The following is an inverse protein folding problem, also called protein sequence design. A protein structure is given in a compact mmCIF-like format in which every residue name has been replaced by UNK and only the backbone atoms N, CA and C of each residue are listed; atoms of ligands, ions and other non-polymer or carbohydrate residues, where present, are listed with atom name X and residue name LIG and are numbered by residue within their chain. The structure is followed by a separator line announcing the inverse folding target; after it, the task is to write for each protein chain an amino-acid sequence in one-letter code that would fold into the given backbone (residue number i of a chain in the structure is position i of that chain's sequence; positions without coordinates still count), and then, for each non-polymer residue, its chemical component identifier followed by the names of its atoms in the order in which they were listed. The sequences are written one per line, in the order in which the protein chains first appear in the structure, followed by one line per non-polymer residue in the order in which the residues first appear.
data_IF_870485247074
#
_entry.id   IF_870485247074
#
_cell.length_a   1.000
_cell.length_b   1.000
_cell.length_c   1.000
_cell.angle_alpha   90.00
_cell.angle_beta   90.00
_cell.angle_gamma   90.00
#
_symmetry.space_group_name_H-M   'P 1'
#
loop_
_entity.id
_entity.type
_entity.pdbx_description
1 polymer ?
#
# COMPACT_ATOMS: atom_id res chain seq x y z
N UNK A 1 -14.64 17.00 23.78
CA UNK A 1 -15.27 15.86 23.28
C UNK A 1 -14.50 14.75 22.61
N UNK A 2 -13.47 15.32 21.67
CA UNK A 2 -12.95 14.50 20.66
C UNK A 2 -11.69 13.73 21.25
N UNK A 3 -10.83 14.35 22.38
CA UNK A 3 -9.92 14.09 23.54
C UNK A 3 -10.88 12.71 24.29
N UNK A 4 -11.99 12.85 24.73
CA UNK A 4 -12.36 11.77 25.32
C UNK A 4 -13.05 10.60 24.74
N UNK A 5 -13.24 10.60 23.49
CA UNK A 5 -13.33 9.76 22.71
C UNK A 5 -12.34 9.40 22.11
N UNK A 6 -10.95 9.85 21.31
CA UNK A 6 -9.96 9.26 21.26
C UNK A 6 -9.52 8.24 22.71
N UNK A 7 -9.23 9.07 23.77
CA UNK A 7 -8.98 8.28 25.25
C UNK A 7 -10.23 6.44 25.21
N UNK A 8 -11.10 6.71 24.40
CA UNK A 8 -11.75 5.43 24.77
C UNK A 8 -11.60 4.96 23.54
N UNK A 9 -11.35 5.08 22.26
CA UNK A 9 -10.55 4.50 21.37
C UNK A 9 -9.65 3.50 21.85
N UNK A 10 -8.37 4.59 22.94
CA UNK A 10 -6.88 3.63 23.21
C UNK A 10 -7.71 2.70 23.90
N UNK A 11 -8.73 2.82 25.49
CA UNK A 11 -8.87 1.97 26.02
C UNK A 11 -9.76 0.86 25.88
N UNK A 12 -10.10 1.39 25.30
CA UNK A 12 -12.08 -0.25 24.94
C UNK A 12 -11.96 -0.11 23.47
N UNK A 13 -11.15 0.47 22.98
CA UNK A 13 -11.43 -0.12 21.36
C UNK A 13 -11.81 0.21 20.34
N UNK A 14 -12.16 0.11 18.74
CA UNK A 14 -13.31 0.82 18.18
C UNK A 14 -14.41 -0.02 17.76
N UNK A 15 -14.44 -1.41 18.62
CA UNK A 15 -15.40 -2.28 18.53
C UNK A 15 -16.57 -1.59 19.56
N UNK A 16 -15.87 -1.17 20.85
CA UNK A 16 -16.92 -0.45 21.80
C UNK A 16 -17.32 0.77 21.66
N UNK A 17 -16.41 1.65 20.89
CA UNK A 17 -17.34 2.78 20.30
C UNK A 17 -17.92 2.84 19.59
N UNK A 18 -17.90 2.12 18.85
CA UNK A 18 -19.40 1.64 17.60
C UNK A 18 -20.62 1.52 18.42
N UNK A 19 -20.87 0.46 19.37
CA UNK A 19 -21.75 0.56 20.31
C UNK A 19 -22.20 1.78 21.44
N UNK A 20 -21.49 2.41 21.78
CA UNK A 20 -21.91 3.60 22.35
C UNK A 20 -22.37 4.89 20.93
N UNK A 21 -21.53 5.14 20.26
CA UNK A 21 -21.24 5.96 19.33
C UNK A 21 -21.39 5.84 17.85
N UNK A 22 -22.25 5.01 17.27
CA UNK A 22 -22.78 4.55 15.99
C UNK A 22 -22.07 5.55 14.74
N UNK A 23 -21.42 4.94 13.99
CA UNK A 23 -20.67 6.21 13.03
C UNK A 23 -22.10 6.56 11.67
N UNK A 24 -23.30 5.83 11.69
CA UNK A 24 -24.10 6.25 10.78
C UNK A 24 -24.08 6.75 9.39
N UNK A 25 -23.23 6.67 8.17
CA UNK A 25 -22.82 6.53 7.81
C UNK A 25 -24.36 6.04 6.16
N UNK A 26 -23.92 6.76 5.48
CA UNK A 26 -25.13 6.85 4.31
C UNK A 26 -25.02 5.54 3.64
N UNK A 27 -25.06 4.62 4.27
CA UNK A 27 -25.01 3.20 4.02
C UNK A 27 -26.28 2.48 2.90
N UNK A 28 -27.86 3.33 3.60
CA UNK A 28 -28.80 2.51 2.95
C UNK A 28 -29.20 3.64 2.10
N UNK A 29 -29.15 4.54 1.72
CA UNK A 29 -29.51 6.15 0.88
C UNK A 29 -28.85 5.11 -0.57
N UNK A 30 -26.91 4.50 0.12
CA UNK A 30 -26.73 4.23 -1.00
C UNK A 30 -27.17 3.19 -1.87
N UNK A 31 -27.44 2.11 -1.14
CA UNK A 31 -27.91 0.71 -1.72
C UNK A 31 -29.35 0.89 -1.93
N UNK A 32 -30.15 2.12 -1.92
CA UNK A 32 -31.07 2.41 -2.65
C UNK A 32 -31.26 2.96 -3.75
N UNK A 33 -30.02 3.65 -4.20
CA UNK A 33 -29.22 4.39 -5.12
C UNK A 33 -28.90 2.97 -6.39
N UNK A 34 -28.22 2.09 -5.65
CA UNK A 34 -27.57 0.94 -6.21
C UNK A 34 -28.44 0.53 -6.77
N UNK A 35 -29.94 -0.36 -6.35
CA UNK A 35 -30.66 -1.10 -6.57
C UNK A 35 -32.10 -0.14 -7.80
N UNK A 36 -31.33 1.15 -8.18
CA UNK A 36 -32.20 2.10 -9.27
C UNK A 36 -33.50 2.77 -8.56
N UNK A 37 -33.87 2.32 -7.32
CA UNK A 37 -34.75 3.31 -6.38
C UNK A 37 -34.21 5.15 -6.16
N UNK A 38 -35.09 6.02 -6.34
CA UNK A 38 -35.07 7.30 -6.28
C UNK A 38 -34.96 7.77 -5.02
N UNK A 39 -34.15 8.40 -4.63
CA UNK A 39 -34.14 8.87 -3.23
C UNK A 39 -33.63 9.95 -3.49
N UNK A 40 -34.26 10.73 -2.45
CA UNK A 40 -34.55 12.41 -2.73
C UNK A 40 -33.16 13.12 -2.51
N UNK A 41 -32.75 14.31 -2.40
CA UNK A 41 -31.87 15.31 -2.28
C UNK A 41 -31.41 15.42 -0.66
N UNK A 42 -32.88 15.73 0.16
CA UNK A 42 -32.88 15.60 1.33
C UNK A 42 -32.84 14.50 2.20
N UNK A 43 -33.16 13.31 2.16
CA UNK A 43 -32.78 12.19 2.40
C UNK A 43 -31.17 11.84 2.84
N UNK A 44 -30.78 12.34 1.01
CA UNK A 44 -29.32 12.53 1.14
C UNK A 44 -28.48 13.34 2.17
N UNK A 45 -29.01 14.62 2.12
CA UNK A 45 -28.66 15.18 2.87
C UNK A 45 -28.98 14.81 5.04
N UNK A 46 -29.55 14.78 5.17
CA UNK A 46 -29.98 14.00 6.44
C UNK A 46 -29.05 12.99 6.86
N UNK A 47 -29.29 12.03 5.93
CA UNK A 47 -28.53 10.98 6.57
C UNK A 47 -26.44 11.71 6.53
N UNK A 48 -26.05 11.98 5.37
CA UNK A 48 -24.90 12.99 5.24
C UNK A 48 -24.45 13.98 6.81
N UNK A 49 -25.59 14.58 7.10
CA UNK A 49 -25.46 15.57 8.03
C UNK A 49 -25.60 14.92 9.73
N UNK A 50 -26.11 13.45 9.63
CA UNK A 50 -26.55 12.37 10.77
C UNK A 50 -24.85 11.57 10.86
N UNK A 51 -24.20 11.47 9.99
CA UNK A 51 -22.81 10.83 9.85
C UNK A 51 -21.65 11.48 10.65
N UNK A 52 -21.57 10.92 11.75
CA UNK A 52 -20.63 11.06 12.57
C UNK A 52 -18.61 10.80 12.08
N UNK A 53 -18.60 11.46 10.70
CA UNK A 53 -17.65 11.22 9.84
C UNK A 53 -16.30 11.82 10.54
N UNK A 54 -16.69 12.58 11.40
CA UNK A 54 -15.72 13.26 12.31
C UNK A 54 -14.85 12.30 13.16
N UNK A 55 -15.34 11.35 13.34
CA UNK A 55 -14.76 10.21 14.23
C UNK A 55 -13.72 9.28 13.12
N UNK A 56 -13.86 9.42 12.18
CA UNK A 56 -13.10 8.35 11.37
C UNK A 56 -11.12 9.26 11.65
N UNK A 57 -11.01 10.02 11.42
CA UNK A 57 -9.60 10.50 11.63
C UNK A 57 -9.14 10.28 13.45
N UNK A 58 -10.05 10.03 14.24
CA UNK A 58 -9.90 9.76 15.58
C UNK A 58 -9.55 7.97 15.38
N UNK A 59 -10.29 7.60 14.55
CA UNK A 59 -10.07 5.97 14.80
C UNK A 59 -8.68 5.84 14.10
N UNK A 60 -8.69 6.52 12.93
CA UNK A 60 -6.91 6.65 12.50
C UNK A 60 -6.25 6.73 13.52
N UNK A 61 -6.20 7.50 14.25
CA UNK A 61 -5.28 7.94 15.33
C UNK A 61 -5.01 6.76 16.58
N UNK A 62 -6.29 6.67 17.14
CA UNK A 62 -6.61 5.85 18.19
C UNK A 62 -6.00 4.45 17.99
N UNK A 63 -6.58 3.88 16.90
CA UNK A 63 -6.59 2.53 16.68
C UNK A 63 -5.06 2.02 16.85
N UNK A 64 -4.41 2.45 16.15
CA UNK A 64 -2.76 1.82 16.84
C UNK A 64 -2.03 1.55 17.91
N UNK A 65 -2.41 2.28 19.04
CA UNK A 65 -2.38 2.17 20.39
C UNK A 65 -3.70 1.49 21.55
N UNK A 66 -4.71 0.73 20.81
CA UNK A 66 -5.42 -0.23 21.43
C UNK A 66 -5.41 -1.40 20.94
N UNK A 67 -6.01 -2.13 21.47
CA UNK A 67 -6.43 -3.87 21.45
C UNK A 67 -7.81 -4.02 20.10
N UNK A 68 -7.93 -4.34 19.08
CA UNK A 68 -8.59 -4.12 18.17
C UNK A 68 -7.93 -5.07 17.11
N UNK A 69 -9.17 -5.71 16.56
CA UNK A 69 -9.17 -7.09 15.14
C UNK A 69 -8.98 -6.33 14.15
N UNK A 70 -8.57 -6.76 13.06
CA UNK A 70 -8.38 -6.13 11.42
C UNK A 70 -9.70 -7.07 10.85
N UNK A 71 -10.29 -8.01 11.92
CA UNK A 71 -11.75 -8.47 11.22
C UNK A 71 -12.82 -8.08 11.31
N UNK A 72 -12.79 -6.79 12.89
CA UNK A 72 -14.04 -5.56 12.73
C UNK A 72 -14.00 -4.79 11.99
N UNK A 73 -13.05 -4.69 10.87
CA UNK A 73 -12.56 -3.26 9.70
C UNK A 73 -13.29 -4.11 8.79
N UNK A 74 -13.10 -5.33 7.96
CA UNK A 74 -13.58 -6.00 6.99
C UNK A 74 -15.34 -6.75 7.45
N UNK A 75 -15.39 -6.64 8.16
CA UNK A 75 -16.90 -6.83 8.58
C UNK A 75 -17.99 -5.72 8.94
N UNK A 76 -17.65 -4.41 9.58
CA UNK A 76 -18.37 -3.56 9.66
C UNK A 76 -17.93 -2.33 8.75
N UNK A 77 -16.38 -1.93 8.33
CA UNK A 77 -16.16 -0.83 7.77
C UNK A 77 -16.26 -1.23 6.13
N UNK A 78 -15.53 -2.25 5.95
CA UNK A 78 -15.48 -2.48 4.28
C UNK A 78 -16.73 -2.76 3.71
N UNK A 79 -17.30 -3.43 4.17
CA UNK A 79 -18.95 -3.76 3.73
C UNK A 79 -19.48 -2.08 3.29
N UNK A 80 -19.75 -0.95 3.97
CA UNK A 80 -20.04 0.38 3.81
C UNK A 80 -19.27 1.37 3.19
N UNK A 81 -17.89 0.92 3.14
CA UNK A 81 -16.89 1.46 2.44
C UNK A 81 -17.33 1.04 0.73
N UNK A 82 -17.79 -0.19 0.40
CA UNK A 82 -17.98 -0.88 -0.71
C UNK A 82 -19.25 -0.33 -1.44
N UNK A 83 -20.29 -0.19 -0.43
CA UNK A 83 -21.40 0.33 -1.37
C UNK A 83 -21.25 1.77 -0.83
N UNK A 84 -20.27 2.68 -0.63
CA UNK A 84 -20.28 3.91 -0.79
C UNK A 84 -19.20 4.35 -1.86
N UNK A 85 -18.43 3.50 -2.17
CA UNK A 85 -17.49 3.76 -4.01
C UNK A 85 -18.70 3.42 -4.90
N UNK A 86 -19.39 2.61 -4.72
CA UNK A 86 -20.66 2.08 -5.87
C UNK A 86 -21.22 3.19 -6.16
N UNK A 87 -21.83 3.98 -5.41
CA UNK A 87 -23.15 4.54 -5.49
C UNK A 87 -22.55 6.37 -5.37
N UNK A 88 -21.07 6.85 -5.58
CA UNK A 88 -20.59 7.80 -4.96
C UNK A 88 -20.50 8.75 -6.61
N UNK A 89 -20.02 8.08 -7.45
CA UNK A 89 -19.68 8.11 -8.95
C UNK A 89 -20.98 8.69 -9.45
N UNK A 90 -22.34 7.65 -9.32
CA UNK A 90 -23.56 8.03 -9.65
C UNK A 90 -23.99 9.24 -9.29
N UNK A 91 -24.02 9.21 -7.53
CA UNK A 91 -24.70 10.67 -7.21
C UNK A 91 -24.25 11.86 -7.79
N UNK A 92 -22.37 12.00 -7.54
CA UNK A 92 -21.88 12.93 -8.16
C UNK A 92 -22.25 13.78 -9.30
N UNK A 93 -22.56 12.81 -10.18
CA UNK A 93 -23.12 13.26 -11.23
C UNK A 93 -25.22 13.96 -11.19
N UNK A 94 -25.68 13.29 -10.28
CA UNK A 94 -26.87 14.05 -9.74
C UNK A 94 -26.89 15.30 -9.20
N UNK A 95 -26.10 14.98 -7.80
CA UNK A 95 -25.82 16.08 -6.54
C UNK A 95 -24.21 16.03 -6.61
N UNK A 96 -24.00 17.07 -7.37
CA UNK A 96 -22.44 17.35 -7.17
C UNK A 96 -21.96 17.30 -5.65
N UNK A 97 -22.76 18.23 -5.05
CA UNK A 97 -22.20 18.62 -3.57
C UNK A 97 -22.32 17.24 -2.63
N UNK A 98 -23.52 16.63 -2.32
CA UNK A 98 -23.81 15.55 -1.57
C UNK A 98 -22.52 14.53 -2.47
N UNK A 99 -22.43 14.18 -3.39
CA UNK A 99 -21.93 13.58 -3.85
C UNK A 99 -20.34 13.70 -3.90
N UNK A 100 -19.95 15.07 -3.75
CA UNK A 100 -18.60 15.33 -3.22
C UNK A 100 -17.84 14.78 -2.31
N UNK A 101 -19.54 15.53 -0.47
CA UNK A 101 -19.05 15.24 0.74
C UNK A 101 -18.74 13.52 0.98
N UNK A 102 -19.58 12.39 -0.03
CA UNK A 102 -20.12 11.23 0.34
C UNK A 102 -18.11 10.66 -0.55
N UNK A 103 -17.80 10.93 -1.44
CA UNK A 103 -16.28 10.87 -1.97
C UNK A 103 -14.96 11.36 -1.37
N UNK A 104 -15.38 12.38 0.20
CA UNK A 104 -14.90 12.96 0.76
C UNK A 104 -15.04 11.43 2.12
N UNK A 105 -16.21 11.21 2.76
CA UNK A 105 -16.44 10.13 3.63
C UNK A 105 -15.75 8.46 3.06
N UNK A 106 -15.84 8.27 1.76
CA UNK A 106 -15.29 6.87 1.66
C UNK A 106 -13.64 6.94 1.64
N UNK A 107 -13.27 8.40 0.67
CA UNK A 107 -11.80 8.67 1.04
C UNK A 107 -11.27 8.30 2.43
N UNK A 108 -12.15 9.01 3.77
CA UNK A 108 -11.57 9.15 4.94
C UNK A 108 -11.79 7.67 5.63
N UNK A 109 -13.08 7.22 5.19
CA UNK A 109 -13.13 5.90 5.21
C UNK A 109 -11.65 4.93 5.06
N UNK A 110 -11.53 4.55 4.23
CA UNK A 110 -10.22 3.94 3.56
C UNK A 110 -9.03 4.09 4.12
N UNK A 111 -9.20 5.69 4.82
CA UNK A 111 -7.67 5.92 5.20
C UNK A 111 -7.39 5.94 6.20
N UNK A 112 -8.35 5.18 7.28
CA UNK A 112 -8.24 4.49 8.52
C UNK A 112 -7.47 3.20 8.07
N UNK A 113 -7.95 2.41 7.21
CA UNK A 113 -7.07 1.02 7.05
C UNK A 113 -5.92 0.79 7.32
N UNK A 114 -4.82 1.91 6.89
CA UNK A 114 -3.59 1.30 7.44
C UNK A 114 -3.37 1.20 8.88
N UNK A 115 -3.73 2.39 9.79
CA UNK A 115 -4.08 2.26 10.95
C UNK A 115 -4.41 0.61 11.80
N UNK A 116 -5.78 0.27 11.16
CA UNK A 116 -6.19 -0.81 11.97
C UNK A 116 -5.54 -2.18 11.33
N UNK A 117 -4.70 -1.80 9.85
CA UNK A 117 -3.83 -2.95 9.67
C UNK A 117 -2.14 -3.29 10.14
N UNK A 118 -2.02 -1.77 11.47
CA UNK A 118 -0.70 -1.80 12.59
C UNK A 118 -1.33 -2.32 13.75
N UNK A 119 -0.69 -3.26 14.43
CA UNK A 119 -0.97 -3.96 15.73
C UNK A 119 -2.23 -4.24 15.87
N UNK A 120 -3.21 -5.15 14.80
CA UNK A 120 -3.91 -6.20 15.05
C UNK A 120 -3.87 -7.05 15.34
N UNK A 121 -4.85 -7.56 16.23
CA UNK A 121 -4.17 -9.21 16.94
C UNK A 121 -4.65 -10.12 16.31
N UNK A 122 -5.22 -9.93 15.35
CA UNK A 122 -5.42 -11.45 14.08
C UNK A 122 -5.07 -10.90 12.73
N UNK A 123 -4.31 -10.51 13.01
CA UNK A 123 -3.57 -9.81 11.28
C UNK A 123 -3.42 -11.26 10.84
N UNK A 124 -3.07 -12.28 11.36
CA UNK A 124 -2.66 -13.68 10.22
C UNK A 124 -3.87 -14.26 9.74
N UNK A 125 -5.03 -14.21 10.19
CA UNK A 125 -6.20 -14.83 10.25
C UNK A 125 -7.03 -13.87 9.22
N UNK A 126 -6.92 -12.72 9.43
CA UNK A 126 -7.69 -11.42 9.01
C UNK A 126 -6.97 -10.90 7.51
N UNK A 127 -5.68 -11.19 7.01
CA UNK A 127 -4.82 -11.45 6.08
C UNK A 127 -5.65 -12.57 5.40
N UNK A 128 -5.33 -13.74 5.61
CA UNK A 128 -5.64 -15.06 4.95
C UNK A 128 -6.95 -14.96 4.23
N UNK A 129 -7.58 -14.85 5.22
CA UNK A 129 -9.38 -14.35 4.47
C UNK A 129 -9.54 -13.70 3.45
N UNK A 130 -8.96 -12.32 3.88
CA UNK A 130 -9.09 -11.05 3.13
C UNK A 130 -8.22 -10.76 2.11
N UNK A 131 -7.69 -12.01 2.03
CA UNK A 131 -6.65 -11.86 1.03
C UNK A 131 -6.78 -11.71 -0.47
N UNK A 132 -7.73 -11.71 -0.80
CA UNK A 132 -8.64 -12.36 -2.54
C UNK A 132 -9.40 -10.34 -2.61
N UNK A 133 -9.74 -10.00 -1.61
CA UNK A 133 -10.75 -9.13 -1.84
C UNK A 133 -9.54 -7.96 -1.68
N UNK A 134 -8.71 -8.05 -0.60
CA UNK A 134 -7.48 -6.90 -0.78
C UNK A 134 -6.50 -7.17 -1.87
N UNK A 135 -6.59 -8.00 -2.70
CA UNK A 135 -6.03 -8.36 -4.24
C UNK A 135 -6.69 -7.33 -5.24
N UNK A 136 -8.21 -7.93 -5.62
CA UNK A 136 -9.35 -7.01 -6.19
C UNK A 136 -9.09 -5.42 -6.31
N UNK A 137 -9.11 -5.30 -4.49
CA UNK A 137 -9.20 -3.70 -4.40
C UNK A 137 -7.98 -2.90 -4.95
N UNK A 138 -6.78 -3.70 -4.65
CA UNK A 138 -5.43 -2.74 -5.32
C UNK A 138 -5.72 -2.75 -6.84
N UNK A 139 -6.22 -3.97 -7.20
CA UNK A 139 -6.06 -4.16 -8.97
C UNK A 139 -7.04 -3.45 -10.01
N UNK A 140 -8.79 -2.99 -8.66
CA UNK A 140 -9.24 -2.44 -10.01
C UNK A 140 -9.47 -1.39 -9.48
N UNK A 141 -8.76 -0.56 -8.25
CA UNK A 141 -8.94 0.47 -7.87
C UNK A 141 -8.13 1.72 -7.92
N UNK A 142 -7.93 3.02 -7.76
CA UNK A 142 -6.77 3.91 -8.74
C UNK A 142 -6.62 5.12 -7.36
N UNK A 143 -5.73 5.97 -7.66
CA UNK A 143 -5.82 6.87 -6.85
C UNK A 143 -5.58 6.90 -5.29
N UNK A 144 -5.96 7.83 -4.48
CA UNK A 144 -5.92 7.50 -3.28
C UNK A 144 -6.41 5.99 -2.73
N UNK A 145 -7.18 6.15 -3.22
CA UNK A 145 -7.86 4.46 -2.50
C UNK A 145 -6.73 3.52 -2.72
N UNK A 146 -6.58 3.12 -3.63
CA UNK A 146 -5.24 2.40 -4.18
C UNK A 146 -4.09 2.68 -3.40
N UNK A 147 -3.75 3.08 -3.01
CA UNK A 147 -2.38 4.22 -1.98
C UNK A 147 -3.03 3.70 -0.59
N UNK A 148 -4.43 3.65 -0.13
CA UNK A 148 -4.45 3.46 1.21
C UNK A 148 -4.37 1.94 1.16
N UNK A 149 -4.59 1.01 0.09
CA UNK A 149 -4.61 -0.02 0.29
C UNK A 149 -3.46 -0.58 -0.03
N UNK A 150 -2.41 -0.15 -0.36
CA UNK A 150 -1.24 -0.80 -0.43
C UNK A 150 -0.07 -0.26 1.01
N UNK A 151 -0.60 0.93 1.27
CA UNK A 151 -0.59 1.35 2.18
C UNK A 151 -0.54 0.41 3.81
N UNK A 152 -1.98 0.19 4.04
CA UNK A 152 -2.19 -1.04 4.53
C UNK A 152 -1.58 -2.15 4.84
N UNK A 153 -1.75 -2.82 3.10
CA UNK A 153 -0.74 -4.08 3.39
C UNK A 153 0.70 -3.84 3.82
N UNK A 154 1.74 -2.65 3.46
CA UNK A 154 3.27 -2.37 3.82
C UNK A 154 2.96 -2.50 5.39
N UNK A 155 1.56 -1.63 5.76
CA UNK A 155 2.30 -1.83 7.61
C UNK A 155 1.61 -2.51 7.91
N UNK A 156 1.12 -3.67 7.95
CA UNK A 156 0.50 -5.07 7.95
C UNK A 156 1.63 -6.25 8.08
N UNK A 157 2.12 -5.93 6.88
CA UNK A 157 3.47 -6.59 6.73
C UNK A 157 4.67 -6.61 7.60
N UNK A 158 4.60 -5.05 7.53
CA UNK A 158 6.00 -4.78 8.29
C UNK A 158 5.77 -4.74 10.27
N UNK A 159 4.71 -4.87 10.47
CA UNK A 159 4.35 -4.69 11.82
C UNK A 159 4.45 -6.34 12.03
N UNK A 160 4.24 -6.84 11.04
CA UNK A 160 4.14 -8.45 11.55
C UNK A 160 5.47 -9.03 11.88
N UNK A 161 6.40 -8.34 10.85
CA UNK A 161 7.94 -8.63 10.75
C UNK A 161 8.47 -7.69 12.08
N UNK A 162 8.62 -6.76 12.17
CA UNK A 162 8.64 -6.02 13.97
C UNK A 162 8.63 -7.01 15.02
N UNK A 163 7.36 -7.68 14.98
CA UNK A 163 6.78 -8.08 16.16
C UNK A 163 7.59 -9.48 15.95
N UNK A 164 7.87 -10.34 14.50
CA UNK A 164 8.27 -11.64 14.58
C UNK A 164 9.99 -11.42 14.79
N UNK A 165 10.48 -10.24 14.82
CA UNK A 165 11.84 -10.35 15.10
C UNK A 165 12.67 -10.64 16.86
N UNK A 166 13.43 -11.05 16.97
CA UNK A 166 14.31 -11.55 18.44
C UNK A 166 14.10 -10.53 18.85
N UNK A 167 13.66 -10.62 20.33
CA UNK A 167 13.39 -9.60 21.10
C UNK A 167 14.83 -9.03 21.39
N UNK A 168 15.15 -7.55 21.24
CA UNK A 168 16.50 -6.56 21.52
C UNK A 168 16.88 -6.75 23.16
N UNK A 169 17.66 -6.97 23.48
CA UNK A 169 17.78 -6.76 25.00
C UNK A 169 17.19 -5.61 25.82
N UNK A 170 17.17 -4.38 24.32
CA UNK A 170 15.98 -3.15 25.62
C UNK A 170 14.73 -3.73 25.40
N UNK A 171 13.95 -4.79 24.51
CA UNK A 171 12.64 -4.90 24.84
C UNK A 171 12.33 -5.78 25.98
N UNK A 172 13.30 -6.06 27.36
CA UNK A 172 12.89 -7.20 28.12
C UNK A 172 12.14 -5.94 29.13
N UNK A 173 12.26 -4.51 29.41
CA UNK A 173 12.17 -3.99 30.15
C UNK A 173 10.69 -2.82 29.79
N UNK A 174 9.76 -2.71 29.23
CA UNK A 174 8.72 -2.36 28.49
C UNK A 174 7.94 -3.80 28.07
N UNK A 175 6.90 -3.92 28.51
CA UNK A 175 5.53 -4.97 27.85
C UNK A 175 4.54 -3.89 27.71
N UNK A 176 4.33 -3.18 26.26
CA UNK A 176 3.98 -2.68 26.04
C UNK A 176 2.64 -3.57 25.44
N UNK A 177 1.17 -3.86 26.49
CA UNK A 177 0.32 -4.27 26.08
C UNK A 177 -0.63 -4.41 24.60
N UNK A 178 0.07 -3.38 23.95
CA UNK A 178 -0.76 -3.20 22.74
C UNK A 178 0.06 -3.55 21.74
N UNK A 179 0.85 -4.26 21.56
CA UNK A 179 1.32 -5.05 20.68
C UNK A 179 1.08 -6.10 20.29
N UNK A 180 1.69 -6.20 19.13
CA UNK A 180 1.15 -7.87 18.51
C UNK A 180 2.23 -9.17 19.08
N UNK A 181 1.49 -9.81 19.43
CA UNK A 181 2.20 -11.28 20.16
C UNK A 181 3.48 -11.50 18.91
N UNK A 182 4.62 -11.84 19.25
CA UNK A 182 5.54 -12.82 18.40
C UNK A 182 5.23 -13.83 17.74
N UNK A 183 4.07 -14.32 18.34
CA UNK A 183 3.62 -15.72 17.59
C UNK A 183 2.31 -15.49 16.58
N UNK A 184 1.73 -14.49 16.97
CA UNK A 184 0.99 -13.77 15.70
C UNK A 184 1.50 -13.31 14.70
N UNK A 185 2.67 -12.00 14.83
CA UNK A 185 3.75 -11.93 13.73
C UNK A 185 4.55 -13.11 12.99
N UNK A 186 5.09 -13.70 13.56
CA UNK A 186 5.34 -15.13 12.55
C UNK A 186 4.76 -15.50 11.94
N UNK A 187 3.52 -16.05 12.56
CA UNK A 187 2.08 -16.76 11.55
C UNK A 187 1.44 -15.14 10.32
N UNK A 188 1.78 -14.07 10.86
CA UNK A 188 1.18 -13.17 9.53
C UNK A 188 2.61 -13.23 8.74
N UNK A 189 3.76 -13.52 8.65
CA UNK A 189 4.62 -13.43 7.91
C UNK A 189 5.05 -14.67 7.21
N UNK A 190 4.79 -15.78 7.91
CA UNK A 190 3.91 -17.09 6.75
C UNK A 190 3.01 -16.90 6.13
N UNK A 191 1.94 -16.25 6.62
CA UNK A 191 1.20 -15.93 5.90
C UNK A 191 1.39 -14.94 4.36
N UNK A 192 1.95 -14.10 4.19
CA UNK A 192 2.37 -12.89 3.78
C UNK A 192 3.37 -13.50 2.73
N UNK A 193 4.16 -14.49 3.47
CA UNK A 193 5.30 -15.19 2.30
C UNK A 193 4.88 -16.34 1.36
N UNK A 194 3.63 -16.80 1.87
CA UNK A 194 2.77 -17.86 0.91
C UNK A 194 2.03 -16.72 -0.31
N UNK A 195 1.02 -15.41 0.05
CA UNK A 195 0.71 -14.81 -0.69
C UNK A 195 1.75 -14.58 -1.97
N UNK A 196 3.05 -14.15 -1.33
CA UNK A 196 4.01 -12.86 -2.28
C UNK A 196 3.94 -13.20 -3.39
N UNK A 197 3.64 -14.17 -4.15
CA UNK A 197 3.83 -14.60 -5.28
C UNK A 197 2.72 -13.28 -6.24
N UNK A 198 1.47 -13.52 -5.53
CA UNK A 198 0.34 -13.23 -5.92
C UNK A 198 0.45 -11.67 -5.58
N UNK A 199 0.43 -11.36 -4.41
CA UNK A 199 0.33 -9.88 -4.47
C UNK A 199 1.91 -8.79 -5.13
N UNK A 200 3.08 -9.46 -5.06
CA UNK A 200 4.23 -8.85 -5.61
C UNK A 200 3.16 -8.78 -7.08
N UNK A 201 2.62 -9.71 -8.21
CA UNK A 201 2.70 -9.47 -9.35
C UNK A 201 1.30 -8.14 -9.36
N UNK A 202 0.51 -8.46 -8.51
CA UNK A 202 -0.37 -7.20 -8.62
C UNK A 202 -0.14 -5.82 -8.29
N UNK A 203 1.01 -5.54 -7.33
CA UNK A 203 1.31 -4.62 -6.90
C UNK A 203 2.25 -3.66 -8.30
N UNK A 204 3.26 -5.03 -8.00
CA UNK A 204 3.99 -4.36 -10.24
C UNK A 204 3.25 -3.93 -11.24
N UNK A 205 2.15 -4.63 -11.27
CA UNK A 205 1.23 -4.52 -12.54
C UNK A 205 0.36 -3.08 -11.91
N UNK A 206 0.23 -2.82 -10.37
CA UNK A 206 -0.43 -1.73 -10.65
C UNK A 206 0.29 -0.21 -9.93
N UNK A 207 1.44 -0.54 -9.92
CA UNK A 207 2.75 0.78 -10.00
C UNK A 207 3.20 1.24 -11.21
N UNK A 208 2.86 0.37 -12.41
CA UNK A 208 3.23 0.01 -14.14
C UNK A 208 1.87 1.59 -14.36
N UNK A 209 0.72 1.31 -13.98
CA UNK A 209 -0.31 1.75 -14.10
C UNK A 209 -0.18 3.34 -14.16
N UNK A 210 -0.60 4.30 -14.68
CA UNK A 210 -0.78 5.79 -14.94
C UNK A 210 -1.26 5.77 -13.53
N UNK A 211 -0.56 7.38 -12.66
CA UNK A 211 -1.34 7.19 -11.82
C UNK A 211 -0.53 8.39 -10.40
N UNK A 212 -0.72 9.15 -10.00
CA UNK A 212 0.05 10.01 -8.99
C UNK A 212 0.79 9.80 -8.34
N UNK A 213 2.13 10.17 -8.41
CA UNK A 213 3.30 9.63 -8.46
C UNK A 213 3.14 9.09 -6.82
N UNK A 214 2.51 9.51 -5.51
CA UNK A 214 2.30 9.11 -4.34
C UNK A 214 1.79 7.62 -4.04
N UNK A 215 0.86 6.87 -5.10
CA UNK A 215 0.12 5.87 -5.33
C UNK A 215 1.69 4.79 -5.98
N UNK A 216 2.16 5.06 -6.93
CA UNK A 216 3.48 4.78 -7.17
C UNK A 216 4.28 4.61 -5.97
N UNK A 217 4.42 5.45 -5.47
CA UNK A 217 5.52 5.11 -4.22
C UNK A 217 5.00 4.32 -2.86
N UNK A 218 3.25 4.11 -2.71
CA UNK A 218 2.53 3.68 -1.90
C UNK A 218 2.86 1.66 -2.41
N UNK A 219 2.78 1.39 -3.63
CA UNK A 219 2.63 0.24 -4.20
C UNK A 219 3.80 0.00 -4.11
N UNK A 220 5.29 0.59 -4.27
CA UNK A 220 6.53 0.20 -4.23
C UNK A 220 6.70 0.21 -2.77
N UNK A 221 6.50 0.89 -1.88
CA UNK A 221 6.77 0.49 -0.53
C UNK A 221 6.20 -1.00 -0.25
N UNK A 222 4.65 -1.11 -0.45
CA UNK A 222 4.29 -2.60 -0.36
C UNK A 222 4.99 -3.33 -0.93
N UNK A 223 5.02 -3.78 -2.20
CA UNK A 223 6.30 -4.60 -2.65
C UNK A 223 7.34 -5.02 -2.15
N UNK A 224 8.21 -4.09 -1.62
CA UNK A 224 9.31 -3.90 -0.72
C UNK A 224 8.90 -4.74 0.54
N UNK A 225 7.96 -4.72 1.21
CA UNK A 225 7.22 -5.36 2.66
C UNK A 225 7.41 -6.92 2.02
N UNK A 226 6.66 -6.99 1.40
CA UNK A 226 6.08 -8.41 0.49
C UNK A 226 7.33 -8.95 0.25
N UNK A 227 8.12 -8.30 -0.62
CA UNK A 227 9.51 -8.99 -1.01
C UNK A 227 10.74 -9.01 0.26
N UNK A 228 10.33 -8.62 1.19
CA UNK A 228 11.78 -8.78 2.68
C UNK A 228 10.73 -10.04 3.79
N UNK A 229 9.18 -10.51 3.10
CA UNK A 229 9.20 -12.05 3.64
C UNK A 229 8.88 -12.83 2.63
N UNK A 230 9.12 -12.63 1.06
CA UNK A 230 8.93 -13.60 0.08
C UNK A 230 10.07 -14.41 -0.33
N UNK A 231 9.56 -16.15 -0.95
CA UNK A 231 11.04 -16.67 -0.72
C UNK A 231 11.89 -16.12 -1.71
N UNK A 232 13.41 -15.63 -1.80
CA UNK A 232 14.42 -15.80 -2.30
C UNK A 232 14.55 -16.17 -3.73
N UNK A 233 14.47 -17.16 -3.91
CA UNK A 233 14.35 -17.55 -4.92
C UNK A 233 13.01 -17.32 -6.45
N UNK A 234 12.22 -17.12 -5.77
CA UNK A 234 10.72 -16.48 -5.90
C UNK A 234 10.98 -14.71 -6.61
N UNK A 235 11.07 -14.09 -5.37
CA UNK A 235 11.29 -12.89 -6.03
C UNK A 235 12.54 -12.25 -6.70
N UNK A 236 13.73 -13.02 -6.67
CA UNK A 236 14.69 -12.63 -7.75
C UNK A 236 14.03 -13.09 -8.72
N UNK A 237 13.63 -14.44 -9.23
CA UNK A 237 12.87 -14.48 -10.42
C UNK A 237 12.26 -13.74 -11.18
N UNK A 238 10.89 -13.22 -10.56
CA UNK A 238 10.10 -12.40 -10.89
C UNK A 238 10.64 -10.70 -11.28
N UNK A 239 12.16 -10.29 -10.19
CA UNK A 239 12.52 -9.00 -10.54
C UNK A 239 13.55 -9.09 -11.40
N UNK A 240 13.83 -10.24 -11.82
CA UNK A 240 15.17 -10.36 -13.43
C UNK A 240 13.70 -10.10 -14.46
N UNK A 241 12.51 -10.95 -14.51
CA UNK A 241 11.43 -10.32 -15.36
C UNK A 241 10.91 -9.25 -15.17
N UNK A 242 10.84 -8.23 -14.41
CA UNK A 242 10.88 -7.15 -14.47
C UNK A 242 11.52 -6.11 -15.18
N UNK A 243 12.91 -6.63 -14.61
CA UNK A 243 14.51 -5.70 -15.67
C UNK A 243 13.88 -6.24 -16.99
N UNK A 244 13.94 -7.29 -17.54
CA UNK A 244 13.66 -8.04 -18.63
C UNK A 244 12.60 -6.84 -19.19
N UNK A 245 11.57 -6.56 -19.13
CA UNK A 245 10.43 -5.81 -19.12
C UNK A 245 10.77 -4.75 -19.40
N UNK A 246 11.70 -4.08 -18.29
CA UNK A 246 12.19 -2.69 -18.59
C UNK A 246 13.02 -2.38 -19.87
N UNK A 247 14.13 -3.38 -20.46
CA UNK A 247 14.49 -3.81 -21.25
C UNK A 247 13.62 -3.60 -22.78
N UNK A 248 12.98 -4.25 -22.43
CA UNK A 248 12.04 -4.48 -24.06
C UNK A 248 11.20 -3.36 -23.95
N UNK A 249 10.05 -2.37 -22.73
CA UNK A 249 9.82 -1.37 -23.36
C UNK A 249 10.99 -0.39 -23.70
N UNK A 250 12.02 -0.06 -23.32
CA UNK A 250 13.45 0.67 -23.76
C UNK A 250 13.77 0.54 -25.17
N UNK A 251 13.07 -0.77 -26.05
CA UNK A 251 13.49 -1.08 -27.05
C UNK A 251 12.63 -0.60 -27.98
N UNK A 252 11.36 -0.58 -27.85
CA UNK A 252 10.03 -0.05 -28.35
C UNK A 252 10.11 1.18 -28.92
N UNK A 253 9.70 1.36 -30.10
CA UNK A 253 9.93 2.62 -31.10
C UNK A 253 8.51 3.12 -31.04
N UNK A 254 8.01 3.90 -31.01
CA UNK A 254 6.31 4.96 -30.99
C UNK A 254 6.40 6.18 -31.02
N UNK A 255 6.12 6.82 -32.33
CA UNK A 255 5.80 7.79 -32.72
C UNK A 255 4.28 8.81 -32.51
N UNK A 256 3.96 8.23 -31.63
CA UNK A 256 3.03 8.68 -31.05
C UNK A 256 3.07 9.42 -29.60
N UNK A 257 2.78 10.40 -29.34
CA UNK A 257 3.43 11.79 -28.21
C UNK A 257 2.58 10.84 -26.99
N UNK A 258 1.56 10.19 -27.08
CA UNK A 258 0.81 9.88 -25.84
C UNK A 258 1.12 8.22 -25.36
N UNK A 259 1.95 7.56 -26.68
CA UNK A 259 2.42 6.04 -25.89
C UNK A 259 3.72 6.42 -25.73
N UNK A 260 4.53 7.64 -26.01
CA UNK A 260 5.90 7.75 -25.93
C UNK A 260 5.78 8.60 -24.28
N UNK A 261 4.79 8.93 -23.63
CA UNK A 261 4.99 9.61 -22.44
C UNK A 261 4.38 8.71 -22.17
N UNK A 262 3.17 7.22 -22.08
CA UNK A 262 3.24 6.72 -20.99
C UNK A 262 4.24 5.22 -21.00
N UNK A 263 5.10 5.28 -22.04
CA UNK A 263 6.52 4.51 -22.28
C UNK A 263 7.60 4.63 -21.01
N UNK A 264 7.75 6.72 -21.22
CA UNK A 264 8.62 7.09 -20.37
C UNK A 264 7.77 7.06 -18.51
N UNK A 265 6.88 6.84 -18.70
CA UNK A 265 6.29 6.99 -16.93
C UNK A 265 6.39 5.89 -16.46
N UNK A 266 6.14 4.34 -17.21
CA UNK A 266 6.62 3.31 -17.61
C UNK A 266 8.43 2.57 -16.96
N UNK A 267 8.84 3.30 -17.76
CA UNK A 267 10.07 2.90 -17.75
C UNK A 267 10.77 3.39 -15.98
N UNK A 268 10.03 5.23 -15.62
CA UNK A 268 10.26 5.52 -14.41
C UNK A 268 9.99 4.98 -13.16
N UNK A 269 8.34 4.31 -13.58
CA UNK A 269 7.72 2.92 -12.20
C UNK A 269 8.82 2.10 -11.85
N UNK A 270 9.15 1.45 -13.29
CA UNK A 270 9.56 -0.24 -13.18
C UNK A 270 10.98 0.35 -12.52
N UNK A 271 12.07 1.94 -12.70
CA UNK A 271 12.99 2.16 -11.64
C UNK A 271 13.01 2.27 -10.30
N UNK A 272 11.49 3.23 -10.19
CA UNK A 272 11.20 3.11 -8.78
C UNK A 272 11.24 1.59 -8.37
N UNK A 273 10.60 0.62 -8.10
CA UNK A 273 10.35 -0.42 -8.40
C UNK A 273 11.47 -1.57 -7.99
N UNK A 274 12.78 -1.23 -8.94
CA UNK A 274 14.14 -1.89 -8.65
C UNK A 274 14.75 -0.96 -7.73
N UNK A 275 14.65 0.37 -7.39
CA UNK A 275 14.82 0.51 -5.80
C UNK A 275 14.51 0.01 -4.77
N UNK A 276 13.28 0.36 -5.02
CA UNK A 276 12.03 -0.26 -3.50
C UNK A 276 12.65 -1.73 -3.22
N UNK A 277 13.26 -2.52 -4.17
CA UNK A 277 12.98 -4.04 -3.90
C UNK A 277 14.68 -4.35 -3.33
N UNK A 278 16.09 -3.39 -3.61
CA UNK A 278 17.46 -3.81 -3.05
C UNK A 278 17.26 -4.48 -1.87
N UNK A 279 16.27 -4.28 -1.02
CA UNK A 279 16.35 -4.89 0.27
C UNK A 279 16.22 -6.02 0.22
N UNK A 280 15.53 -6.48 -0.29
CA UNK A 280 15.14 -8.23 -0.94
C UNK A 280 15.75 -8.56 -1.65
N UNK A 281 16.86 -8.45 -2.72
CA UNK A 281 17.36 -9.00 -3.68
C UNK A 281 19.22 -9.68 -3.36
N UNK A 282 19.20 -10.99 -4.26
CA UNK A 282 20.29 -11.68 -3.59
C UNK A 282 21.65 -11.01 -4.55
N UNK A 283 22.53 -11.55 -4.21
CA UNK A 283 23.96 -10.71 -5.43
C UNK A 283 23.81 -10.74 -6.58
N UNK A 284 23.27 -11.70 -7.13
CA UNK A 284 22.98 -12.44 -8.46
C UNK A 284 22.38 -11.52 -9.41
N UNK A 285 21.21 -11.51 -8.65
CA UNK A 285 19.93 -9.61 -9.04
C UNK A 285 20.50 -8.87 -8.99
N UNK A 286 21.36 -8.54 -8.07
CA UNK A 286 22.06 -7.15 -7.88
C UNK A 286 23.08 -6.80 -9.04
N UNK A 287 23.75 -8.02 -9.40
CA UNK A 287 24.76 -7.93 -10.25
C UNK A 287 23.74 -7.01 -12.09
N UNK A 288 22.83 -8.16 -12.50
CA UNK A 288 22.06 -8.09 -13.42
C UNK A 288 21.40 -6.56 -13.21
N UNK A 289 21.29 -6.37 -12.05
CA UNK A 289 20.28 -4.72 -11.97
C UNK A 289 21.50 -3.56 -12.34
N UNK A 290 22.53 -3.63 -12.00
CA UNK A 290 24.04 -2.82 -12.20
C UNK A 290 24.04 -3.04 -13.68
N UNK A 291 23.93 -3.91 -14.31
CA UNK A 291 24.08 -4.05 -16.04
C UNK A 291 22.85 -3.53 -16.34
N UNK A 292 21.92 -3.54 -15.82
CA UNK A 292 20.82 -2.17 -16.49
C UNK A 292 20.57 -1.22 -16.58
N UNK A 293 21.13 -0.92 -15.05
CA UNK A 293 20.67 0.75 -15.12
C UNK A 293 22.45 1.38 -15.21
N UNK A 294 23.58 0.80 -15.50
CA UNK A 294 24.90 1.46 -15.70
C UNK A 294 25.31 2.73 -16.84
N UNK A 295 24.28 1.76 -18.51
CA UNK A 295 23.93 2.40 -19.29
C UNK A 295 22.83 3.59 -19.30
N UNK A 296 22.19 3.09 -18.50
CA UNK A 296 21.06 4.27 -18.28
C UNK A 296 21.60 5.87 -17.77
N UNK A 297 22.81 5.32 -17.00
CA UNK A 297 23.23 6.88 -16.65
C UNK A 297 23.33 7.86 -17.71
N UNK A 298 23.53 7.70 -18.70
CA UNK A 298 23.90 8.49 -20.02
C UNK A 298 22.80 8.62 -20.47
N UNK A 299 21.77 8.31 -20.31
CA UNK A 299 20.14 7.97 -21.02
C UNK A 299 19.73 9.72 -21.65
N UNK A 300 19.49 10.16 -21.96
CA UNK A 300 19.11 11.18 -22.59
C UNK A 300 17.75 11.92 -21.78
N UNK A 301 16.71 10.91 -21.51
CA UNK A 301 16.04 11.09 -20.26
C UNK A 301 16.52 11.33 -19.27
N UNK A 302 16.37 12.75 -19.13
CA UNK A 302 17.09 13.05 -17.73
C UNK A 302 16.29 12.81 -16.45
N UNK A 303 15.50 12.26 -16.39
CA UNK A 303 14.56 11.40 -15.10
C UNK A 303 14.66 10.25 -14.63
N UNK A 304 15.05 9.66 -16.26
CA UNK A 304 15.32 8.28 -15.84
C UNK A 304 16.66 7.78 -15.44
N UNK A 305 17.61 8.92 -16.02
CA UNK A 305 18.79 9.12 -15.53
C UNK A 305 19.14 9.44 -14.35
N UNK A 306 17.87 10.36 -13.50
CA UNK A 306 18.18 10.48 -12.13
C UNK A 306 17.62 9.64 -11.54
N UNK A 307 17.29 8.65 -11.93
CA UNK A 307 16.42 7.56 -11.31
C UNK A 307 17.32 6.39 -11.23
N UNK A 308 18.72 5.92 -12.32
CA UNK A 308 19.42 5.58 -12.57
C UNK A 308 20.86 5.60 -11.37
N UNK A 309 21.10 6.91 -11.43
CA UNK A 309 21.86 7.30 -10.25
C UNK A 309 21.39 6.71 -9.09
N UNK A 310 20.05 6.69 -8.05
CA UNK A 310 19.49 6.72 -7.42
C UNK A 310 19.75 5.22 -6.91
N UNK A 311 19.35 4.25 -8.00
CA UNK A 311 19.44 2.90 -8.21
C UNK A 311 21.01 2.45 -7.99
N UNK A 312 22.23 2.99 -8.61
CA UNK A 312 23.12 2.61 -8.26
C UNK A 312 23.93 3.00 -7.19
N UNK A 313 23.45 4.37 -6.67
CA UNK A 313 23.65 4.55 -5.28
C UNK A 313 23.46 3.87 -4.09
N UNK A 314 22.35 3.29 -4.10
CA UNK A 314 21.12 3.07 -3.24
C UNK A 314 21.44 1.16 -3.14
N UNK A 315 22.14 0.46 -4.29
CA UNK A 315 22.72 -0.70 -4.08
C UNK A 315 24.33 -0.65 -3.33
N UNK A 316 24.87 0.50 -3.59
CA UNK A 316 25.98 0.80 -3.13
C UNK A 316 26.18 1.23 -1.65
N UNK A 317 25.36 1.83 -1.19
CA UNK A 317 24.63 2.16 0.29
C UNK A 317 24.35 0.59 1.08
N UNK A 318 23.12 0.67 0.47
CA UNK A 318 22.58 -1.24 1.05
C UNK A 318 23.49 -2.15 1.34
N UNK A 319 24.26 -2.52 0.38
CA UNK A 319 24.96 -3.82 0.19
C UNK A 319 26.15 -3.45 -0.06
N UNK A 320 27.02 -3.35 0.87
CA UNK A 320 28.53 -2.68 0.72
C UNK A 320 29.69 -4.34 0.51
N UNK A 321 29.34 -5.05 1.02
CA UNK A 321 29.90 -6.49 0.63
C UNK A 321 29.40 -6.31 -1.11
N UNK A 322 28.39 -6.47 -1.67
CA UNK A 322 28.15 -6.19 -3.28
C UNK A 322 29.36 -4.99 -3.86
N UNK A 323 29.43 -3.85 -3.27
CA UNK A 323 30.08 -2.61 -3.29
C UNK A 323 31.76 -3.16 -3.56
N UNK A 324 32.23 -3.88 -2.52
CA UNK A 324 33.82 -4.35 -2.42
C UNK A 324 33.91 -4.94 -3.77
N UNK A 325 33.09 -5.97 -4.12
CA UNK A 325 33.77 -7.02 -5.19
C UNK A 325 33.88 -6.47 -6.32
N UNK A 326 33.13 -4.96 -6.67
CA UNK A 326 32.31 -4.62 -7.94
C UNK A 326 33.20 -2.97 -7.56
N UNK A 327 33.93 -2.71 -7.46
CA UNK A 327 33.91 -1.53 -6.73
C UNK A 327 34.72 -0.48 -8.18
N UNK A 328 36.27 -1.44 -8.63
CA UNK A 328 36.93 -1.08 -9.99
C UNK A 328 35.39 -0.58 -11.10
N UNK A 329 34.44 -2.08 -11.75
CA UNK A 329 33.95 -1.71 -12.27
C UNK A 329 32.72 -0.72 -12.34
N UNK A 330 32.54 -0.73 -11.04
CA UNK A 330 31.34 0.78 -11.02
C UNK A 330 31.93 2.01 -11.11
N UNK A 331 33.40 2.44 -10.28
CA UNK A 331 33.89 3.73 -10.40
C UNK A 331 34.31 4.03 -12.19
N UNK A 332 34.75 2.99 -12.67
CA UNK A 332 34.83 3.16 -14.27
C UNK A 332 33.41 3.54 -15.14
N UNK A 333 32.35 2.67 -14.43
CA UNK A 333 31.50 3.11 -15.06
C UNK A 333 31.07 4.61 -14.63
N UNK A 334 31.09 4.39 -13.97
CA UNK A 334 30.40 6.29 -13.26
C UNK A 334 31.53 7.22 -13.70
N UNK A 335 32.64 6.96 -14.12
CA UNK A 335 33.32 7.96 -14.83
C UNK A 335 33.42 7.83 -16.08
N UNK A 336 33.02 7.34 -16.88
CA UNK A 336 32.62 7.67 -18.12
C UNK A 336 31.35 7.97 -18.50
N UNK A 337 30.43 7.89 -17.65
CA UNK A 337 28.57 8.42 -17.63
C UNK A 337 29.08 10.01 -17.53
#
# INVERSE_FOLDING_TARGET
LEAAVLAAIIKSGPEQLEAILPLHLPKTECSAIIEGSTVSVGSLQKAIAVSRAWILPLLQSGVKSSNHTLEYYFTNLWPTWKTLVRCVGGVKKVYPAEGSQMDAIQLQLIATLPSFATNAQDMDSALQKNAKQWAIGIQKSTGHVRQNLCKALACLVQSAREAAAPARESDMKEENPHLISRAVGQKTVKVAQRLSKNFLSILFDAALQPDHPSVTEACVHAASEIGLVAPEKGINSMFIALLKKLLQIQAMTSQDEEEIAQKKAKEQAMADLALGLIPCLNASSLDWMMRTFIPLLKDEEAMLQKKAYRVVRAICEKKPEFFVKNSEKILTALKDA
#
